data_IF_020295974578
#
_entry.id   IF_020295974578
#
_cell.length_a   1.000
_cell.length_b   1.000
_cell.length_c   1.000
_cell.angle_alpha   90.00
_cell.angle_beta   90.00
_cell.angle_gamma   90.00
#
_symmetry.space_group_name_H-M   'P 1'
#
loop_
_entity.id
_entity.type
_entity.pdbx_description
1 polymer ?
#
# COMPACT_ATOMS: atom_id res chain seq x y z
N UNK A 1 -22.80 2.77 9.03
CA UNK A 1 -23.37 3.11 7.96
C UNK A 1 -23.34 2.24 7.65
N UNK A 2 -25.11 1.83 6.78
CA UNK A 2 -25.14 0.97 5.17
C UNK A 2 -24.56 1.73 4.49
N UNK A 3 -23.45 0.80 3.39
CA UNK A 3 -22.56 1.47 2.63
C UNK A 3 -24.02 2.03 1.56
N UNK A 4 -23.52 3.00 1.11
CA UNK A 4 -24.41 3.78 0.10
C UNK A 4 -24.67 2.95 -1.42
N UNK A 5 -26.21 3.17 -1.90
CA UNK A 5 -26.47 2.18 -2.54
C UNK A 5 -25.75 1.91 -3.74
N UNK A 6 -24.82 3.17 -4.42
CA UNK A 6 -24.14 3.25 -5.72
C UNK A 6 -22.49 1.89 -5.08
N UNK A 7 -22.03 2.18 -3.67
CA UNK A 7 -20.92 1.47 -3.59
C UNK A 7 -21.53 -0.12 -4.27
N UNK A 8 -23.00 -0.33 -3.20
CA UNK A 8 -23.22 -1.64 -3.44
C UNK A 8 -23.51 -1.86 -4.31
N UNK A 9 -23.66 -1.39 -5.16
CA UNK A 9 -24.48 -1.65 -7.05
C UNK A 9 -22.58 -1.51 -7.64
N UNK A 10 -21.73 -0.95 -7.31
CA UNK A 10 -20.42 -1.24 -7.92
C UNK A 10 -19.68 -2.39 -7.38
N UNK A 11 -19.93 -2.97 -6.25
CA UNK A 11 -19.23 -4.27 -6.65
C UNK A 11 -20.15 -5.02 -6.65
N UNK A 12 -21.63 -4.63 -6.86
CA UNK A 12 -22.21 -5.88 -7.33
C UNK A 12 -21.90 -6.36 -9.02
N UNK A 13 -21.57 -5.80 -9.85
CA UNK A 13 -21.18 -5.01 -11.35
C UNK A 13 -19.77 -5.54 -11.39
N UNK A 14 -19.03 -5.52 -10.23
CA UNK A 14 -17.49 -5.63 -10.64
C UNK A 14 -17.44 -7.85 -10.61
N UNK A 15 -18.06 -8.07 -9.50
CA UNK A 15 -18.61 -9.50 -8.82
C UNK A 15 -19.20 -9.55 -10.33
N UNK A 16 -19.93 -9.48 -11.09
CA UNK A 16 -20.88 -9.84 -12.25
C UNK A 16 -19.43 -9.79 -13.49
N UNK A 17 -18.74 -9.60 -13.44
CA UNK A 17 -17.56 -8.93 -14.49
C UNK A 17 -16.62 -10.23 -14.00
N UNK A 18 -16.24 -10.31 -12.78
CA UNK A 18 -15.09 -11.24 -12.79
C UNK A 18 -15.35 -12.39 -11.49
N UNK A 19 -14.77 -13.25 -11.62
CA UNK A 19 -14.70 -14.51 -10.03
C UNK A 19 -13.74 -14.61 -9.57
N UNK A 20 -13.63 -13.97 -8.49
CA UNK A 20 -12.33 -13.55 -7.70
C UNK A 20 -12.60 -15.29 -6.63
N UNK A 21 -13.33 -16.06 -6.62
CA UNK A 21 -13.46 -16.77 -5.82
C UNK A 21 -12.24 -17.76 -5.21
N UNK A 22 -10.92 -18.12 -6.74
CA UNK A 22 -10.11 -19.06 -6.59
C UNK A 22 -9.19 -18.42 -6.06
N UNK A 23 -9.09 -16.96 -5.68
CA UNK A 23 -8.34 -16.32 -4.84
C UNK A 23 -8.59 -16.17 -3.18
N UNK A 24 -6.96 -16.46 -2.20
CA UNK A 24 -7.02 -16.35 -1.22
C UNK A 24 -8.20 -15.64 -0.35
N UNK A 25 -8.91 -15.23 0.68
CA UNK A 25 -9.38 -14.25 1.21
C UNK A 25 -9.14 -13.09 1.05
N UNK A 26 -7.86 -12.82 2.01
CA UNK A 26 -7.63 -11.32 1.76
C UNK A 26 -6.75 -10.52 0.73
N UNK A 27 -6.13 -11.92 -0.32
CA UNK A 27 -6.10 -11.34 -1.88
C UNK A 27 -7.61 -10.52 -2.05
N UNK A 28 -8.17 -12.03 -2.06
CA UNK A 28 -9.38 -11.32 -3.11
C UNK A 28 -9.97 -9.53 -2.68
N UNK A 29 -10.10 -9.65 -1.25
CA UNK A 29 -10.57 -8.23 -0.34
C UNK A 29 -9.77 -7.19 -1.09
N UNK A 30 -8.53 -7.37 -1.31
CA UNK A 30 -7.47 -6.38 -1.39
C UNK A 30 -7.88 -6.11 -2.89
N UNK A 31 -8.00 -7.17 -4.26
CA UNK A 31 -7.81 -7.10 -5.34
C UNK A 31 -9.43 -6.41 -5.57
N UNK A 32 -10.80 -6.81 -4.88
CA UNK A 32 -11.91 -6.04 -5.42
C UNK A 32 -11.75 -4.73 -4.86
N UNK A 33 -11.34 -4.09 -3.86
CA UNK A 33 -11.09 -2.81 -3.58
C UNK A 33 -10.48 -2.42 -4.05
N UNK A 34 -9.44 -2.78 -4.89
CA UNK A 34 -8.75 -1.89 -6.07
C UNK A 34 -9.30 -1.34 -7.31
N UNK A 35 -9.96 -2.72 -7.48
CA UNK A 35 -10.74 -2.35 -8.55
C UNK A 35 -11.79 -1.97 -8.40
N UNK A 36 -12.52 -1.80 -7.69
CA UNK A 36 -13.35 -0.86 -7.32
C UNK A 36 -13.07 0.77 -6.96
N UNK A 37 -12.01 0.85 -6.27
CA UNK A 37 -11.47 2.97 -6.30
C UNK A 37 -10.71 3.09 -7.77
N UNK A 38 -10.17 2.29 -8.38
CA UNK A 38 -9.54 2.35 -9.84
C UNK A 38 -10.43 2.09 -11.06
N UNK A 39 -11.70 1.51 -11.14
CA UNK A 39 -12.03 0.93 -12.11
C UNK A 39 -11.47 0.25 -13.13
N UNK A 40 -10.33 -0.18 -12.52
CA UNK A 40 -9.92 -0.78 -13.45
C UNK A 40 -9.30 -2.58 -13.47
N UNK A 41 -9.74 -3.03 -14.43
CA UNK A 41 -9.56 -4.51 -14.38
C UNK A 41 -8.55 -5.26 -14.30
N UNK A 42 -7.64 -4.69 -14.88
CA UNK A 42 -6.38 -5.33 -15.59
C UNK A 42 -5.66 -6.02 -13.97
N UNK A 43 -5.88 -5.29 -13.13
CA UNK A 43 -5.17 -5.55 -11.51
C UNK A 43 -5.85 -6.70 -10.95
N UNK A 44 -6.67 -7.17 -11.89
CA UNK A 44 -6.85 -8.75 -11.32
C UNK A 44 -5.97 -10.08 -11.40
N UNK A 45 -5.10 -9.17 -12.72
CA UNK A 45 -3.36 -10.43 -13.29
C UNK A 45 -2.34 -9.21 -12.80
N UNK A 46 -2.84 -7.89 -12.33
CA UNK A 46 -1.15 -7.16 -12.51
C UNK A 46 -1.12 -6.95 -10.60
N UNK A 47 -1.78 -7.19 -9.91
CA UNK A 47 -1.45 -7.44 -8.44
C UNK A 47 -1.27 -8.45 -8.13
N UNK A 48 0.43 -8.24 -7.40
CA UNK A 48 0.86 -9.60 -6.47
C UNK A 48 0.52 -9.47 -5.40
N UNK A 49 -0.22 -10.33 -4.78
CA UNK A 49 -0.12 -10.31 -3.08
C UNK A 49 0.44 -11.60 -2.71
N UNK A 50 0.77 -11.30 -1.46
CA UNK A 50 1.09 -12.98 -1.04
C UNK A 50 0.02 -13.21 0.71
N UNK A 51 -0.48 -13.93 0.86
CA UNK A 51 -1.56 -14.19 1.28
C UNK A 51 -1.43 -14.11 3.18
N UNK A 52 0.35 -14.11 3.10
CA UNK A 52 0.85 -14.41 4.55
C UNK A 52 1.24 -12.87 5.48
N UNK A 53 1.96 -12.19 4.06
CA UNK A 53 2.20 -10.80 4.14
C UNK A 53 0.94 -9.98 4.36
N UNK A 54 -0.01 -10.19 4.18
CA UNK A 54 -1.37 -9.39 4.23
C UNK A 54 -2.02 -9.39 5.16
N UNK A 55 -1.78 -11.14 5.77
CA UNK A 55 -1.88 -11.34 7.06
C UNK A 55 -1.15 -10.55 8.53
N UNK A 56 0.17 -10.76 8.14
CA UNK A 56 0.98 -9.81 9.07
C UNK A 56 0.82 -8.37 8.55
N UNK A 57 0.41 -7.88 8.14
CA UNK A 57 0.08 -6.24 8.04
C UNK A 57 -1.54 -6.21 8.43
N UNK A 58 -2.13 -7.22 8.35
CA UNK A 58 -3.72 -6.89 9.10
C UNK A 58 -3.31 -7.28 10.57
N UNK A 59 -2.58 -7.80 10.89
CA UNK A 59 -2.41 -7.80 12.11
C UNK A 59 -1.68 -6.44 12.91
N UNK A 60 -0.87 -6.20 11.99
CA UNK A 60 0.23 -4.83 12.80
C UNK A 60 -0.94 -4.02 12.89
N UNK A 61 -1.75 -3.66 12.06
CA UNK A 61 -3.54 -3.16 11.82
C UNK A 61 -4.06 -2.73 13.19
N UNK A 62 -4.19 -4.04 13.28
CA UNK A 62 -5.43 -4.20 14.90
C UNK A 62 -4.29 -4.07 15.90
N UNK A 63 -3.35 -4.29 15.70
CA UNK A 63 -2.33 -3.83 17.35
C UNK A 63 -1.70 -2.10 16.88
N UNK A 64 -2.76 -1.08 16.01
CA UNK A 64 -2.33 0.19 16.35
C UNK A 64 -0.89 0.24 15.50
N UNK A 65 -0.16 -0.07 14.74
CA UNK A 65 1.16 -0.27 14.26
C UNK A 65 1.13 1.40 13.52
N UNK A 66 2.49 1.51 13.58
CA UNK A 66 2.23 3.03 12.84
C UNK A 66 2.06 2.57 11.03
N UNK A 67 1.48 3.72 10.68
CA UNK A 67 1.38 3.88 8.89
C UNK A 67 2.29 4.65 8.07
N UNK A 68 2.95 4.35 7.33
CA UNK A 68 4.10 5.94 6.73
C UNK A 68 3.27 5.73 5.16
N UNK A 69 2.99 6.75 4.56
CA UNK A 69 3.03 7.16 3.17
C UNK A 69 3.71 7.80 2.70
N UNK A 70 4.65 7.34 1.40
CA UNK A 70 5.91 8.09 0.84
C UNK A 70 4.76 9.81 -0.12
N UNK A 71 3.85 10.15 -0.18
CA UNK A 71 3.56 10.53 -0.96
C UNK A 71 2.04 11.40 0.01
N UNK A 72 2.00 12.73 -0.33
CA UNK A 72 0.85 13.77 0.63
C UNK A 72 -0.51 12.89 0.12
N UNK A 73 -0.50 13.21 -1.18
CA UNK A 73 -2.02 12.44 -1.36
C UNK A 73 -2.71 10.89 -1.14
N UNK A 74 -1.37 10.08 -0.98
CA UNK A 74 -1.91 9.48 -0.30
C UNK A 74 -2.34 9.05 1.63
N UNK A 75 -1.63 10.24 1.50
CA UNK A 75 -1.77 10.63 3.37
C UNK A 75 -2.77 11.09 3.75
N UNK A 76 -3.38 12.13 3.01
CA UNK A 76 -4.48 13.01 2.98
C UNK A 76 -5.55 11.84 2.75
N UNK A 77 -5.54 11.08 1.74
CA UNK A 77 -6.67 10.00 1.54
C UNK A 77 -6.94 8.93 2.55
N UNK A 78 -6.22 8.50 3.13
CA UNK A 78 -6.19 7.66 4.44
C UNK A 78 -7.25 8.33 5.24
N UNK A 79 -8.35 7.84 5.75
CA UNK A 79 -9.36 8.43 6.89
C UNK A 79 -9.68 7.13 7.90
N UNK A 80 -9.46 7.70 8.85
CA UNK A 80 -10.01 6.74 9.88
C UNK A 80 -8.56 5.66 10.47
N UNK A 81 -7.13 6.38 9.94
CA UNK A 81 -6.13 5.93 10.82
C UNK A 81 -4.65 7.23 10.39
N UNK A 82 -4.16 7.63 11.98
CA UNK A 82 -3.07 8.78 11.89
C UNK A 82 -2.01 7.83 10.41
N UNK A 83 -1.32 8.79 9.98
CA UNK A 83 -0.62 8.53 8.73
C UNK A 83 0.69 9.53 9.11
N UNK A 84 2.05 8.88 8.71
CA UNK A 84 3.10 9.60 9.19
C UNK A 84 3.43 10.05 7.59
N UNK A 85 4.01 11.04 7.43
CA UNK A 85 4.16 11.29 6.18
C UNK A 85 5.32 12.57 5.87
N UNK A 86 6.70 12.01 5.60
CA UNK A 86 7.40 13.27 5.15
C UNK A 86 8.07 13.94 4.51
N UNK A 87 7.53 13.71 2.98
CA UNK A 87 7.66 14.26 1.75
C UNK A 87 7.76 15.58 1.65
N UNK A 88 6.54 16.23 2.11
CA UNK A 88 6.54 17.88 1.96
C UNK A 88 7.65 18.80 4.02
N UNK A 89 8.45 17.84 4.27
CA UNK A 89 8.90 18.24 5.61
C UNK A 89 10.20 19.08 4.95
N UNK A 90 10.43 19.80 5.48
CA UNK A 90 11.89 21.14 5.43
C UNK A 90 13.26 20.09 5.82
N UNK A 91 13.28 18.96 6.58
CA UNK A 91 14.12 18.46 7.07
C UNK A 91 14.70 17.60 5.74
N UNK A 92 13.83 16.67 5.30
CA UNK A 92 13.88 15.98 3.86
C UNK A 92 14.33 16.59 3.23
N UNK A 93 14.38 17.72 2.34
CA UNK A 93 14.88 18.87 1.68
C UNK A 93 16.43 18.96 1.96
N UNK A 94 16.61 19.35 3.28
CA UNK A 94 18.20 19.37 3.78
C UNK A 94 18.66 17.99 4.03
N UNK A 95 18.40 17.04 4.26
CA UNK A 95 18.90 15.48 4.74
C UNK A 95 19.14 15.71 3.04
N UNK A 96 18.59 15.29 2.22
CA UNK A 96 18.74 14.87 0.81
C UNK A 96 20.00 15.54 -0.13
N UNK A 97 20.00 17.11 0.13
CA UNK A 97 21.48 17.97 0.02
C UNK A 97 22.26 17.30 0.45
N UNK A 98 22.38 17.21 1.97
CA UNK A 98 23.80 16.88 3.06
C UNK A 98 23.93 14.99 2.57
N UNK A 99 22.84 14.42 2.40
CA UNK A 99 23.22 12.76 1.83
C UNK A 99 23.65 12.85 0.39
N UNK A 100 23.41 13.70 -0.14
CA UNK A 100 23.34 12.88 -2.01
C UNK A 100 22.45 12.06 -2.47
N UNK A 101 21.13 12.49 -1.71
CA UNK A 101 20.47 11.32 -1.94
C UNK A 101 18.59 12.29 -2.65
N UNK A 102 17.44 11.68 -3.26
CA UNK A 102 16.68 11.89 -3.05
C UNK A 102 15.79 12.20 -2.42
N UNK A 103 15.17 13.27 -2.20
CA UNK A 103 13.77 14.21 -1.30
C UNK A 103 13.25 12.93 -0.30
N UNK A 104 12.53 12.05 -1.55
CA UNK A 104 11.56 11.07 -1.49
C UNK A 104 12.46 10.03 -0.55
N UNK A 105 13.99 10.01 -0.80
CA UNK A 105 14.63 8.93 -0.02
C UNK A 105 14.80 8.95 1.47
N UNK A 106 14.94 10.42 1.27
CA UNK A 106 15.45 11.70 2.86
C UNK A 106 14.06 11.48 3.57
N UNK A 107 12.89 11.60 2.95
CA UNK A 107 11.33 11.74 3.50
C UNK A 107 10.98 9.96 4.65
N UNK A 108 11.68 8.89 3.35
CA UNK A 108 11.73 7.59 4.31
C UNK A 108 12.45 7.72 5.32
N UNK A 109 13.67 7.61 5.21
CA UNK A 109 14.84 8.17 7.05
C UNK A 109 13.80 8.66 7.54
N UNK A 110 13.66 9.60 7.56
CA UNK A 110 12.60 10.46 8.66
C UNK A 110 11.49 9.70 9.14
N UNK A 111 10.61 9.53 8.33
CA UNK A 111 9.49 8.68 8.48
C UNK A 111 10.49 7.64 9.00
N UNK A 112 11.14 6.42 9.03
CA UNK A 112 11.24 5.08 9.60
C UNK A 112 12.02 5.98 11.14
N UNK A 113 12.65 6.66 11.18
CA UNK A 113 12.47 7.32 12.42
C UNK A 113 11.69 7.71 13.61
N UNK A 114 10.45 8.08 13.06
CA UNK A 114 9.06 8.04 13.88
C UNK A 114 8.21 6.92 13.50
N UNK A 115 8.34 6.40 13.16
CA UNK A 115 7.91 5.01 13.07
C UNK A 115 8.01 3.64 13.70
N UNK A 116 9.57 3.66 13.52
CA UNK A 116 9.98 2.29 14.04
C UNK A 116 9.82 1.07 13.41
N UNK A 117 10.40 0.05 13.62
CA UNK A 117 9.93 -1.48 12.97
C UNK A 117 8.40 -1.76 13.64
N UNK A 118 8.38 -2.53 12.15
CA UNK A 118 6.50 -3.21 12.66
C UNK A 118 5.70 -2.18 11.90
N UNK A 119 6.05 -1.13 11.59
CA UNK A 119 4.92 -0.33 10.54
C UNK A 119 4.56 -0.83 9.20
N UNK A 120 3.28 -0.16 8.70
CA UNK A 120 3.01 -0.73 7.83
C UNK A 120 3.20 0.47 6.32
N UNK A 121 3.74 0.61 5.42
CA UNK A 121 4.43 1.38 4.28
C UNK A 121 3.82 1.12 3.10
N UNK A 122 3.28 2.26 2.76
CA UNK A 122 2.78 2.31 1.46
C UNK A 122 3.70 3.27 0.56
N UNK A 123 4.15 2.76 -0.40
CA UNK A 123 5.17 3.34 -1.35
C UNK A 123 4.69 3.28 -2.79
N UNK A 124 3.98 4.83 -3.09
CA UNK A 124 3.26 4.66 -4.33
C UNK A 124 3.61 5.79 -5.06
N UNK A 125 4.68 6.79 -4.70
CA UNK A 125 4.62 7.97 -5.44
C UNK A 125 5.81 7.53 -6.34
N UNK A 126 6.90 6.93 -6.52
CA UNK A 126 8.14 7.08 -7.10
C UNK A 126 8.99 5.58 -6.81
N UNK A 127 9.82 5.31 -7.63
CA UNK A 127 10.96 4.06 -6.93
C UNK A 127 11.62 4.29 -6.16
N UNK A 128 12.40 5.66 -5.92
CA UNK A 128 13.46 6.36 -4.67
C UNK A 128 12.79 5.77 -3.77
N UNK A 129 11.54 6.25 -3.39
CA UNK A 129 10.85 5.75 -1.54
C UNK A 129 10.92 3.91 -1.38
N UNK A 130 10.78 3.50 -2.16
CA UNK A 130 10.91 2.10 -2.26
C UNK A 130 12.20 1.48 -2.19
N UNK A 131 13.03 1.59 -2.97
CA UNK A 131 14.45 1.52 -3.17
C UNK A 131 15.14 1.64 -1.43
N UNK A 132 14.90 2.96 -0.64
CA UNK A 132 15.09 3.26 0.26
C UNK A 132 14.55 2.24 1.24
N UNK A 133 13.41 2.23 1.27
CA UNK A 133 12.79 0.86 2.41
C UNK A 133 13.37 -0.07 2.29
N UNK A 134 13.53 -0.61 1.15
CA UNK A 134 14.40 -2.17 0.96
C UNK A 134 15.78 -1.94 1.34
N UNK A 135 16.49 -0.70 1.34
CA UNK A 135 17.75 -1.13 1.46
C UNK A 135 18.02 -0.18 2.77
N UNK A 136 17.15 -0.13 4.14
CA UNK A 136 17.16 0.86 5.03
C UNK A 136 16.74 -0.24 6.13
N UNK A 137 16.52 -1.76 5.63
CA UNK A 137 16.25 -3.07 6.28
C UNK A 137 14.84 -2.51 7.56
N UNK A 138 14.04 -1.71 7.24
CA UNK A 138 13.32 -1.16 8.47
C UNK A 138 12.45 -2.05 9.06
N UNK A 139 12.32 -2.86 8.90
CA UNK A 139 11.60 -4.44 9.71
C UNK A 139 10.02 -3.79 9.31
N UNK A 140 9.70 -3.88 8.27
CA UNK A 140 8.12 -3.73 7.99
C UNK A 140 7.32 -5.01 8.35
N UNK A 141 5.87 -4.33 8.79
CA UNK A 141 4.77 -5.44 9.41
C UNK A 141 4.56 -6.02 7.87
N UNK A 142 4.33 -4.78 7.22
CA UNK A 142 3.89 -4.66 5.40
C UNK A 142 4.53 -3.81 4.67
N UNK A 143 4.86 -3.94 3.19
CA UNK A 143 5.23 -3.05 2.42
C UNK A 143 4.19 -3.09 0.83
N UNK A 144 3.31 -1.89 1.00
CA UNK A 144 1.92 -1.62 -0.10
C UNK A 144 3.12 -1.11 -1.29
N UNK A 145 3.84 -1.55 -2.23
CA UNK A 145 4.99 -1.37 -2.67
C UNK A 145 4.81 -1.12 -4.21
N UNK A 146 3.58 -0.07 -5.10
CA UNK A 146 3.22 0.01 -6.19
C UNK A 146 3.24 1.38 -6.54
N UNK A 147 4.46 1.80 -6.17
CA UNK A 147 4.99 3.02 -7.69
C UNK A 147 4.93 3.15 -8.91
N UNK A 148 3.82 4.22 -9.11
CA UNK A 148 3.84 4.58 -10.88
C UNK A 148 5.24 4.78 -11.81
N UNK A 149 5.11 4.60 -12.69
CA UNK A 149 6.12 5.25 -13.56
C UNK A 149 6.69 4.22 -14.58
N UNK A 150 7.05 5.16 -15.52
CA UNK A 150 7.48 4.34 -16.97
C UNK A 150 8.98 3.68 -16.91
N UNK A 151 9.95 4.79 -15.75
CA UNK A 151 11.18 4.42 -15.27
C UNK A 151 11.32 4.17 -14.09
N UNK A 152 12.04 2.73 -13.62
CA UNK A 152 12.37 2.06 -12.81
C UNK A 152 11.07 1.18 -11.77
N UNK A 153 9.88 1.73 -12.30
CA UNK A 153 8.91 1.39 -10.82
C UNK A 153 8.57 -0.12 -10.82
N UNK A 154 8.58 -0.34 -12.60
CA UNK A 154 8.22 -1.86 -12.33
C UNK A 154 9.61 -2.83 -12.11
N UNK A 155 10.92 -2.17 -12.11
CA UNK A 155 12.21 -2.69 -11.61
C UNK A 155 12.19 -2.71 -10.16
N UNK A 156 11.78 -1.75 -9.36
CA UNK A 156 11.88 -1.54 -7.88
C UNK A 156 10.48 -2.76 -7.07
N UNK A 157 10.09 -2.79 -8.23
CA UNK A 157 8.52 -3.58 -7.73
C UNK A 157 9.11 -4.89 -7.67
N UNK A 158 9.76 -5.21 -8.63
CA UNK A 158 10.30 -6.92 -8.80
C UNK A 158 11.49 -7.07 -7.96
N UNK A 159 11.75 -5.88 -7.62
CA UNK A 159 13.21 -6.12 -6.23
C UNK A 159 12.09 -6.58 -4.90
N UNK A 160 11.28 -5.64 -4.88
CA UNK A 160 10.48 -5.81 -3.54
C UNK A 160 10.34 -7.43 -3.90
N UNK A 161 9.26 -7.96 -4.56
CA UNK A 161 8.84 -9.46 -4.40
C UNK A 161 10.02 -9.84 -3.99
N UNK A 162 11.55 -9.71 -4.48
CA UNK A 162 12.68 -10.52 -4.40
C UNK A 162 13.18 -10.66 -2.85
N UNK A 163 12.65 -9.31 -2.09
CA UNK A 163 13.09 -8.59 -0.95
C UNK A 163 13.32 -9.66 0.47
N UNK A 164 12.14 -10.66 0.57
CA UNK A 164 11.99 -11.17 1.35
C UNK A 164 11.06 -10.68 2.26
N UNK A 165 10.88 -9.49 2.32
CA UNK A 165 9.93 -8.57 3.14
C UNK A 165 7.83 -8.77 2.51
N UNK A 166 7.44 -8.68 4.02
CA UNK A 166 6.35 -9.00 3.37
C UNK A 166 5.68 -7.39 2.41
N UNK A 167 5.45 -8.32 1.75
CA UNK A 167 4.84 -7.33 0.61
C UNK A 167 3.67 -7.41 -0.14
N UNK A 168 3.17 -6.30 -0.66
CA UNK A 168 1.89 -6.22 -1.80
C UNK A 168 2.45 -5.37 -2.57
N UNK A 169 2.32 -5.79 -4.12
CA UNK A 169 2.91 -5.07 -5.49
C UNK A 169 2.07 -5.39 -6.85
N UNK A 170 2.38 -4.78 -7.53
CA UNK A 170 1.89 -5.17 -9.23
C UNK A 170 2.76 -5.24 -9.68
N UNK A 171 3.19 -5.51 -11.50
CA UNK A 171 3.45 -6.66 -11.82
C UNK A 171 4.05 -5.08 -12.51
N UNK A 172 3.29 -4.31 -13.34
CA UNK A 172 3.07 -2.98 -14.42
C UNK A 172 3.78 -1.84 -14.13
N UNK A 173 3.80 -0.85 -15.01
CA UNK A 173 3.96 0.31 -14.35
C UNK A 173 3.26 0.78 -13.68
N UNK A 174 1.95 0.85 -13.59
CA UNK A 174 0.49 1.31 -13.21
C UNK A 174 1.15 1.13 -11.61
N UNK A 175 0.36 1.86 -11.37
CA UNK A 175 0.07 2.25 -9.40
C UNK A 175 0.02 3.66 -8.76
N UNK A 176 0.79 3.81 -8.02
CA UNK A 176 0.20 5.24 -7.70
C UNK A 176 -0.75 5.49 -6.37
N UNK A 177 -0.93 6.33 -6.01
CA UNK A 177 -1.49 7.09 -4.91
C UNK A 177 -2.46 6.10 -4.80
N UNK A 178 -3.69 6.26 -5.18
CA UNK A 178 -5.04 5.63 -5.14
C UNK A 178 -5.15 4.12 -5.43
N UNK A 179 -3.96 3.55 -5.90
CA UNK A 179 -3.70 2.11 -5.56
C UNK A 179 -3.33 1.69 -4.00
N UNK A 180 -2.61 2.51 -3.91
CA UNK A 180 -1.94 2.11 -2.42
C UNK A 180 -3.20 2.24 -1.10
N UNK A 181 -3.54 3.12 -1.11
CA UNK A 181 -4.40 3.83 -0.23
C UNK A 181 -5.72 2.99 -0.82
N UNK A 182 -6.33 2.26 -1.57
CA UNK A 182 -7.44 1.41 -1.96
C UNK A 182 -7.11 -0.07 -1.19
N UNK A 183 -5.69 -0.80 -1.37
CA UNK A 183 -4.98 -1.63 -0.84
C UNK A 183 -5.00 -1.59 0.80
N UNK A 184 -4.58 -0.30 1.37
CA UNK A 184 -4.81 -0.42 2.68
C UNK A 184 -5.82 -0.50 3.30
N UNK A 185 -7.07 0.41 2.63
CA UNK A 185 -8.09 0.75 3.26
C UNK A 185 -8.96 -0.59 3.06
N UNK A 186 -8.85 -1.65 2.46
CA UNK A 186 -9.01 -3.33 2.25
C UNK A 186 -8.64 -3.64 4.05
N UNK A 187 -7.73 -3.19 3.65
CA UNK A 187 -6.75 -4.22 4.99
C UNK A 187 -7.34 -3.42 6.59
N UNK A 188 -7.67 -2.34 6.53
CA UNK A 188 -8.29 -1.48 7.33
C UNK A 188 -9.48 -1.41 7.65
N UNK A 189 -10.06 -1.65 7.19
CA UNK A 189 -11.83 -2.02 7.30
C UNK A 189 -11.75 -3.61 7.84
N UNK A 190 -10.86 -4.34 7.00
CA UNK A 190 -11.02 -5.93 7.45
C UNK A 190 -10.02 -5.76 9.45
N UNK A 191 -9.32 -4.95 9.37
CA UNK A 191 -8.66 -4.57 10.59
C UNK A 191 -9.79 -4.40 12.06
N UNK A 192 -10.82 -3.31 11.66
CA UNK A 192 -11.55 -2.79 11.89
C UNK A 192 -13.09 -3.26 12.42
N UNK A 193 -13.41 -4.06 11.48
CA UNK A 193 -14.76 -4.43 11.71
C UNK A 193 -14.36 -6.30 11.40
N UNK A 194 -14.66 -6.76 12.10
CA UNK A 194 -13.97 -8.57 12.12
C UNK A 194 -15.34 -9.23 10.59
N UNK A 195 -16.28 -8.49 10.78
CA UNK A 195 -17.54 -9.18 9.72
C UNK A 195 -17.11 -9.04 8.22
N UNK A 196 -16.40 -8.00 8.13
CA UNK A 196 -16.04 -7.59 6.74
C UNK A 196 -15.19 -8.78 6.24
N UNK A 197 -14.04 -9.54 7.61
CA UNK A 197 -13.03 -10.54 7.36
C UNK A 197 -13.58 -11.71 7.18
N UNK A 198 -15.05 -11.92 7.90
CA UNK A 198 -15.63 -13.15 7.41
C UNK A 198 -16.48 -13.09 6.17
N UNK A 199 -16.22 -12.11 5.30
CA UNK A 199 -16.88 -12.21 3.73
C UNK A 199 -16.08 -11.58 3.16
N UNK A 200 -14.82 -12.02 3.23
CA UNK A 200 -13.96 -11.92 2.24
C UNK A 200 -13.14 -13.42 1.79
#
# INVERSE_FOLDING_TARGET
MPADTETQESYRILRSRLDLSALPPLTRAVTEHVIHDTADFDYVTDLVCDEAALAAGLEALRRAAAVVADEPTAAVAITGYPVICKAGDSLAARLARTANISVSAAAVRLAFSAAGPGAVWLASGGPAALNEIMARHVEPALVIGVPVGLVGAAEAKDALRRSGLNSLSNVSEKGGPAVAVAAFQALLRMATDPREEARA
#
